data_IF_897267907929
#
_entry.id   IF_897267907929
#
_cell.length_a   1.000
_cell.length_b   1.000
_cell.length_c   1.000
_cell.angle_alpha   90.00
_cell.angle_beta   90.00
_cell.angle_gamma   90.00
#
_symmetry.space_group_name_H-M   'P 1'
#
loop_
_entity.id
_entity.type
_entity.pdbx_description
1 polymer ?
#
# COMPACT_ATOMS: atom_id res chain seq x y z
N UNK A 1 -17.88 -43.66 35.95
CA UNK A 1 -18.31 -42.75 34.67
C UNK A 1 -19.72 -43.04 34.25
N UNK A 2 -20.23 -44.44 34.15
CA UNK A 2 -21.63 -44.46 33.73
C UNK A 2 -22.57 -43.84 35.08
N UNK A 3 -22.49 -44.00 36.34
CA UNK A 3 -23.19 -43.65 37.11
C UNK A 3 -23.35 -41.78 37.06
N UNK A 4 -22.19 -41.11 36.55
CA UNK A 4 -22.59 -39.79 36.56
C UNK A 4 -23.47 -39.43 35.18
N UNK A 5 -23.05 -39.65 33.82
CA UNK A 5 -23.68 -39.92 32.78
C UNK A 5 -25.06 -40.36 32.93
N UNK A 6 -25.94 -41.09 33.84
CA UNK A 6 -26.87 -41.29 33.72
C UNK A 6 -27.87 -40.19 34.99
N UNK A 7 -26.87 -39.93 35.84
CA UNK A 7 -27.24 -38.73 36.67
C UNK A 7 -27.52 -37.40 35.67
N UNK A 8 -27.09 -36.87 34.91
CA UNK A 8 -26.54 -35.83 34.29
C UNK A 8 -28.58 -36.25 32.79
N UNK A 9 -28.16 -37.29 32.69
CA UNK A 9 -29.21 -37.77 31.69
C UNK A 9 -30.52 -37.28 32.25
N UNK A 10 -31.00 -38.08 34.07
CA UNK A 10 -31.94 -37.78 34.39
C UNK A 10 -32.15 -36.08 35.15
N UNK A 11 -31.27 -35.29 34.88
CA UNK A 11 -31.26 -34.20 35.07
C UNK A 11 -32.04 -33.52 33.86
N UNK A 12 -30.96 -33.22 32.98
CA UNK A 12 -31.71 -33.40 31.21
C UNK A 12 -33.23 -33.51 31.16
N UNK A 13 -33.75 -34.11 31.53
CA UNK A 13 -35.18 -34.81 31.38
C UNK A 13 -35.98 -34.18 32.37
N UNK A 14 -35.60 -33.17 33.18
CA UNK A 14 -35.99 -32.73 34.25
C UNK A 14 -36.47 -31.17 33.94
N UNK A 15 -35.55 -31.05 32.66
CA UNK A 15 -35.69 -29.39 32.61
C UNK A 15 -37.05 -28.93 31.42
N UNK A 16 -37.86 -28.17 31.45
CA UNK A 16 -38.89 -28.13 30.43
C UNK A 16 -38.33 -27.90 29.19
N UNK A 17 -38.90 -28.67 28.31
CA UNK A 17 -38.75 -28.18 26.58
C UNK A 17 -38.54 -26.81 25.91
N UNK A 18 -39.33 -26.26 26.71
CA UNK A 18 -39.30 -24.97 26.18
C UNK A 18 -37.57 -23.94 26.86
N UNK A 19 -37.25 -24.44 27.78
CA UNK A 19 -35.99 -24.19 28.57
C UNK A 19 -35.01 -24.93 27.33
N UNK A 20 -35.09 -26.20 27.13
CA UNK A 20 -33.97 -26.64 26.17
C UNK A 20 -33.91 -26.01 24.99
N UNK A 21 -34.87 -25.97 24.53
CA UNK A 21 -35.51 -24.98 23.30
C UNK A 21 -34.49 -23.72 22.99
N UNK A 22 -35.29 -22.92 23.97
CA UNK A 22 -34.44 -21.37 23.69
C UNK A 22 -33.10 -21.61 24.25
N UNK A 23 -32.06 -22.59 24.66
CA UNK A 23 -31.72 -22.40 25.53
C UNK A 23 -30.31 -23.07 23.92
N UNK A 24 -30.66 -23.77 23.47
CA UNK A 24 -30.37 -24.57 22.10
C UNK A 24 -30.36 -23.35 21.06
N UNK A 25 -31.10 -22.45 20.67
CA UNK A 25 -31.32 -21.09 19.69
C UNK A 25 -30.77 -20.45 20.12
N UNK A 26 -30.40 -20.00 21.26
CA UNK A 26 -29.25 -19.06 21.94
C UNK A 26 -27.59 -19.16 21.95
N UNK A 27 -27.39 -20.53 22.33
CA UNK A 27 -25.95 -21.25 21.42
C UNK A 27 -25.68 -21.47 19.72
N UNK A 28 -26.37 -21.52 19.50
CA UNK A 28 -26.74 -21.34 17.51
C UNK A 28 -26.74 -20.20 17.20
N UNK A 29 -27.16 -19.23 17.85
CA UNK A 29 -27.45 -17.60 17.49
C UNK A 29 -25.84 -16.75 17.95
N UNK A 30 -25.56 -17.18 19.30
CA UNK A 30 -23.81 -17.09 19.56
C UNK A 30 -22.98 -17.41 18.78
N UNK A 31 -22.97 -18.92 18.66
CA UNK A 31 -22.09 -19.60 17.75
C UNK A 31 -22.01 -19.33 16.09
N UNK A 32 -23.39 -18.73 15.88
CA UNK A 32 -23.41 -17.92 13.89
C UNK A 32 -22.93 -16.22 13.96
N UNK A 33 -23.33 -15.78 14.72
CA UNK A 33 -22.63 -14.42 15.65
C UNK A 33 -21.01 -14.24 14.91
N UNK A 34 -20.57 -15.25 16.51
CA UNK A 34 -18.92 -15.67 16.03
C UNK A 34 -18.31 -16.10 15.43
N UNK A 35 -19.12 -16.88 14.33
CA UNK A 35 -18.46 -17.61 13.23
C UNK A 35 -18.55 -16.70 11.82
N UNK A 36 -19.65 -15.53 12.20
CA UNK A 36 -19.88 -14.61 10.78
C UNK A 36 -18.63 -13.47 11.35
N UNK A 37 -18.32 -13.05 12.49
CA UNK A 37 -17.27 -12.19 12.90
C UNK A 37 -16.17 -12.65 12.52
N UNK A 38 -15.73 -14.43 12.90
CA UNK A 38 -14.18 -14.59 12.28
C UNK A 38 -14.12 -14.57 11.45
N UNK A 39 -15.47 -15.15 10.16
CA UNK A 39 -15.20 -15.11 9.11
C UNK A 39 -14.57 -13.92 7.96
N UNK A 40 -15.45 -12.90 8.72
CA UNK A 40 -15.18 -11.63 8.37
C UNK A 40 -13.89 -11.32 8.81
N UNK A 41 -13.49 -11.61 10.00
CA UNK A 41 -12.18 -10.66 10.14
C UNK A 41 -10.84 -11.56 9.42
N UNK A 42 -11.16 -12.81 8.66
CA UNK A 42 -10.02 -13.80 8.05
C UNK A 42 -10.32 -13.61 6.81
N UNK A 43 -11.48 -13.21 5.90
CA UNK A 43 -11.84 -12.94 4.94
C UNK A 43 -11.91 -12.07 4.02
N UNK A 44 -12.43 -10.98 4.79
CA UNK A 44 -12.58 -9.77 4.44
C UNK A 44 -10.76 -8.79 3.75
N UNK A 45 -11.59 -8.46 2.67
CA UNK A 45 -10.11 -8.00 2.20
C UNK A 45 -9.58 -6.89 2.34
N UNK A 46 -8.63 -6.16 2.36
CA UNK A 46 -8.17 -4.98 3.04
C UNK A 46 -7.97 -4.36 1.33
N UNK A 47 -8.65 -3.51 1.10
CA UNK A 47 -8.10 -2.85 -0.42
C UNK A 47 -6.90 -1.57 -0.14
N UNK A 48 -6.81 -0.68 1.05
CA UNK A 48 -6.15 0.20 0.70
C UNK A 48 -5.47 0.66 2.96
N UNK A 49 -4.78 1.00 2.92
CA UNK A 49 -4.39 1.31 4.05
C UNK A 49 -5.05 1.82 4.96
N UNK A 50 -6.26 2.59 4.87
CA UNK A 50 -7.67 3.17 6.03
C UNK A 50 -8.60 2.32 5.69
N UNK A 51 -8.37 0.03 5.26
CA UNK A 51 -9.30 -0.20 6.24
C UNK A 51 -8.57 -1.01 6.88
N UNK A 52 -7.69 -0.95 7.60
CA UNK A 52 -6.71 -0.63 8.12
C UNK A 52 -7.53 -0.90 10.01
N UNK A 53 -7.56 -1.82 10.95
CA UNK A 53 -8.35 -1.15 11.86
C UNK A 53 -6.97 -1.21 12.71
N UNK A 54 -6.89 -0.31 14.22
CA UNK A 54 -5.90 -0.32 15.12
C UNK A 54 -5.73 -1.90 15.73
N UNK A 55 -6.57 -2.41 15.83
CA UNK A 55 -6.54 -4.32 16.32
C UNK A 55 -5.58 -4.53 15.24
N UNK A 56 -5.29 -4.56 14.17
CA UNK A 56 -4.46 -5.34 13.05
C UNK A 56 -3.07 -4.49 13.31
N UNK A 57 -2.79 -3.69 13.97
CA UNK A 57 -1.52 -2.98 14.08
C UNK A 57 -0.99 -3.38 15.06
N UNK A 58 0.62 -3.06 15.17
CA UNK A 58 1.13 -3.20 16.64
C UNK A 58 2.04 -4.95 16.58
N UNK A 59 2.21 -5.36 15.12
CA UNK A 59 2.44 -6.12 14.99
C UNK A 59 1.28 -7.83 15.48
N UNK A 60 0.06 -7.10 15.83
CA UNK A 60 -0.83 -8.22 16.00
C UNK A 60 -1.49 -9.33 14.71
N UNK A 61 -0.75 -8.52 13.25
CA UNK A 61 -1.76 -8.81 12.91
C UNK A 61 -0.44 -9.34 11.49
N UNK A 62 -0.62 -10.23 10.82
CA UNK A 62 0.29 -10.87 9.40
C UNK A 62 -1.04 -11.04 8.43
N UNK A 63 -0.73 -10.32 7.60
CA UNK A 63 -1.33 -10.44 6.12
C UNK A 63 -0.57 -10.88 5.35
N UNK A 64 -0.94 -11.76 3.65
CA UNK A 64 -0.19 -12.12 3.08
C UNK A 64 -0.66 -11.65 1.64
N UNK A 65 0.46 -10.72 0.90
CA UNK A 65 -0.35 -10.23 -0.34
C UNK A 65 0.81 -10.88 -1.57
N UNK A 66 0.10 -10.28 -2.86
CA UNK A 66 1.36 -10.23 -3.77
C UNK A 66 1.59 -8.48 -4.15
N UNK A 67 3.07 -8.50 -4.20
CA UNK A 67 3.41 -7.18 -4.39
C UNK A 67 3.35 -6.81 -5.94
N UNK A 68 2.47 -5.94 -6.41
CA UNK A 68 2.41 -5.38 -7.58
C UNK A 68 3.42 -4.19 -8.40
N UNK A 69 3.85 -3.33 -6.91
CA UNK A 69 4.68 -2.49 -7.49
C UNK A 69 5.75 -1.63 -6.86
N UNK A 70 7.00 -1.99 -7.39
CA UNK A 70 7.93 -0.97 -6.11
C UNK A 70 8.24 0.44 -6.75
N UNK A 71 8.25 0.88 -5.86
CA UNK A 71 8.06 2.36 -6.24
C UNK A 71 9.97 3.18 -5.89
N UNK A 72 9.68 3.14 -4.10
CA UNK A 72 11.41 3.46 -4.02
C UNK A 72 12.43 1.86 -3.56
N UNK A 73 13.57 2.31 -3.10
CA UNK A 73 14.49 1.32 -2.28
C UNK A 73 13.81 0.33 -1.15
N UNK A 74 13.06 1.16 -0.72
CA UNK A 74 12.02 0.81 0.76
C UNK A 74 10.30 0.71 0.79
N UNK A 75 9.72 1.33 -0.31
CA UNK A 75 8.23 1.27 -0.63
C UNK A 75 7.87 0.39 -1.73
N UNK A 76 6.85 -0.28 -1.45
CA UNK A 76 6.19 -1.37 -2.69
C UNK A 76 4.57 -1.25 -1.85
N UNK A 77 4.29 -1.18 -3.14
CA UNK A 77 2.50 -1.64 -3.15
C UNK A 77 1.81 -3.13 -2.80
N UNK A 78 1.51 -3.27 -2.35
CA UNK A 78 0.88 -5.13 -2.04
C UNK A 78 -0.40 -4.75 -2.01
N UNK A 79 -1.06 -6.03 -2.98
CA UNK A 79 -2.25 -6.69 -3.18
C UNK A 79 -2.53 -7.61 -2.33
N UNK A 80 -3.02 -7.39 -0.95
CA UNK A 80 -3.72 -7.80 0.01
C UNK A 80 -4.67 -9.39 -0.80
N UNK A 81 -4.17 -10.18 -0.09
CA UNK A 81 -5.07 -11.54 -0.36
C UNK A 81 -5.41 -12.41 0.45
N UNK A 82 -6.90 -13.03 0.60
CA UNK A 82 -7.50 -13.73 1.37
C UNK A 82 -6.51 -15.01 1.90
N UNK A 83 -6.67 -15.63 3.00
CA UNK A 83 -6.30 -16.81 3.34
C UNK A 83 -7.06 -18.27 2.81
N UNK A 84 -7.90 -18.24 1.83
CA UNK A 84 -8.69 -18.78 0.74
C UNK A 84 -8.15 -18.95 -0.77
N UNK A 85 -7.27 -17.90 -0.41
CA UNK A 85 -6.82 -17.45 -1.96
C UNK A 85 -8.10 -16.72 -3.11
N UNK A 86 -7.75 -17.07 -4.23
CA UNK A 86 -8.74 -15.94 -4.95
C UNK A 86 -8.37 -15.53 -6.27
N UNK A 87 -7.00 -15.17 -6.24
CA UNK A 87 -6.21 -14.38 -7.57
C UNK A 87 -5.61 -15.28 -8.10
N UNK A 88 -5.32 -16.98 -7.71
CA UNK A 88 -4.95 -17.82 -8.34
C UNK A 88 -5.65 -19.10 -8.46
N UNK A 89 -5.09 -20.01 -9.43
CA UNK A 89 -5.88 -21.06 -10.09
C UNK A 89 -6.03 -22.14 -8.79
N UNK A 90 -6.84 -22.80 -8.48
CA UNK A 90 -8.56 -23.08 -9.40
C UNK A 90 -9.45 -21.94 -9.22
N UNK A 91 -9.46 -21.50 -8.39
CA UNK A 91 -10.57 -20.81 -7.63
C UNK A 91 -10.17 -18.72 -8.10
N UNK A 92 -9.89 -18.59 -9.46
CA UNK A 92 -9.85 -17.29 -9.79
C UNK A 92 -10.81 -16.57 -9.94
N UNK A 93 -11.45 -16.26 -8.58
CA UNK A 93 -12.45 -15.13 -8.33
C UNK A 93 -12.49 -14.23 -8.83
N UNK A 94 -11.17 -13.56 -8.09
CA UNK A 94 -10.74 -11.81 -8.32
C UNK A 94 -9.18 -11.92 -9.38
N UNK A 95 -9.55 -10.64 -10.23
CA UNK A 95 -7.83 -10.82 -10.98
C UNK A 95 -7.52 -9.60 -9.81
N UNK A 96 -5.92 -9.14 -9.79
CA UNK A 96 -4.86 -8.37 -9.65
C UNK A 96 -5.65 -7.04 -10.56
N UNK A 97 -5.57 -5.26 -9.88
CA UNK A 97 -5.59 -4.39 -11.11
C UNK A 97 -4.69 -4.39 -12.24
N UNK A 98 -4.62 -4.02 -13.16
CA UNK A 98 -3.40 -3.84 -14.01
C UNK A 98 -2.97 -2.47 -13.84
N UNK A 99 -4.61 -1.38 -14.26
CA UNK A 99 -4.19 0.12 -14.46
C UNK A 99 -3.74 0.89 -12.95
N UNK A 100 -3.04 1.93 -13.38
CA UNK A 100 -2.84 2.75 -12.30
C UNK A 100 -3.94 3.16 -11.21
N UNK A 101 -4.92 3.28 -11.54
CA UNK A 101 -5.85 3.88 -10.64
C UNK A 101 -6.68 2.66 -9.69
N UNK A 102 -6.35 1.85 -10.69
CA UNK A 102 -7.08 0.11 -9.51
C UNK A 102 -6.06 -0.23 -9.08
N UNK A 103 -4.90 0.20 -9.21
CA UNK A 103 -3.54 -0.04 -8.15
C UNK A 103 -3.54 0.65 -6.97
N UNK A 104 -3.54 1.91 -7.29
CA UNK A 104 -3.80 2.91 -5.79
C UNK A 104 -5.00 2.56 -5.02
N UNK A 105 -6.29 2.71 -5.17
CA UNK A 105 -7.43 2.24 -4.75
C UNK A 105 -7.78 0.70 -3.97
N UNK A 106 -6.66 -0.74 -4.54
CA UNK A 106 -6.55 -1.85 -4.10
C UNK A 106 -5.09 -2.40 -4.25
N UNK A 107 -4.64 -1.00 -3.45
CA UNK A 107 -3.29 -1.85 -2.59
C UNK A 107 -2.45 -1.07 -1.53
N UNK A 108 -2.02 -1.87 -0.84
CA UNK A 108 -1.64 -1.24 0.47
C UNK A 108 0.47 -0.49 -0.09
N UNK A 109 0.24 0.51 0.34
CA UNK A 109 1.31 1.32 0.02
C UNK A 109 2.04 0.56 1.89
N UNK A 110 3.64 -0.53 1.18
CA UNK A 110 4.11 -0.73 2.99
C UNK A 110 5.37 0.12 2.41
N UNK A 111 6.01 0.17 3.75
CA UNK A 111 7.32 0.48 3.93
C UNK A 111 7.91 -0.44 5.09
N UNK A 112 9.06 -0.47 4.28
CA UNK A 112 9.68 -1.68 5.01
C UNK A 112 10.65 -0.98 6.90
N UNK A 113 10.33 -1.85 7.92
CA UNK A 113 10.77 -1.60 9.40
C UNK A 113 11.90 -1.45 9.24
N UNK A 114 12.58 -0.66 10.12
CA UNK A 114 13.88 -0.40 10.58
C UNK A 114 14.39 0.07 9.61
N UNK A 115 14.69 -0.04 8.21
CA UNK A 115 15.83 -0.05 7.13
C UNK A 115 15.26 1.57 6.61
N UNK A 116 16.26 1.63 5.86
CA UNK A 116 16.49 3.11 4.75
C UNK A 116 17.19 2.74 3.74
N UNK A 117 16.67 3.07 2.48
CA UNK A 117 17.24 3.07 1.51
C UNK A 117 17.51 4.33 0.87
N UNK A 118 18.95 4.10 -0.45
CA UNK A 118 19.59 5.91 -0.90
C UNK A 118 18.29 6.21 -1.51
N UNK A 119 18.31 7.48 -1.08
CA UNK A 119 17.04 7.94 -2.06
C UNK A 119 17.31 8.21 -3.67
N UNK A 120 15.56 7.51 -4.15
CA UNK A 120 15.61 7.92 -5.56
C UNK A 120 15.81 9.54 -5.96
N UNK A 121 15.76 9.53 -7.39
CA UNK A 121 15.63 10.95 -7.74
C UNK A 121 14.18 11.37 -7.96
N UNK A 122 14.10 12.81 -7.41
CA UNK A 122 12.78 13.04 -7.58
C UNK A 122 12.35 14.15 -7.33
N UNK A 123 11.53 14.86 -8.98
CA UNK A 123 11.33 15.88 -9.10
C UNK A 123 12.44 17.13 -8.98
N UNK A 124 13.42 17.32 -10.10
CA UNK A 124 14.35 18.25 -10.06
C UNK A 124 15.44 18.19 -9.06
N UNK A 125 15.24 17.09 -8.03
CA UNK A 125 16.46 16.70 -7.48
C UNK A 125 17.21 15.74 -7.49
N UNK A 126 18.29 16.19 -7.13
CA UNK A 126 19.34 14.48 -7.58
C UNK A 126 19.38 13.17 -6.79
N UNK A 127 19.41 12.14 -7.48
CA UNK A 127 19.43 11.36 -5.95
C UNK A 127 20.52 10.98 -5.59
N UNK A 128 20.23 10.06 -4.61
CA UNK A 128 21.58 9.11 -3.79
C UNK A 128 22.17 8.43 -5.14
N UNK A 129 23.50 8.24 -5.10
CA UNK A 129 24.42 6.79 -5.52
C UNK A 129 23.58 5.60 -5.25
N UNK A 130 23.62 4.61 -6.17
CA UNK A 130 23.14 3.17 -5.55
C UNK A 130 21.59 3.47 -5.34
N UNK A 131 20.74 4.28 -5.68
CA UNK A 131 19.79 4.35 -5.54
C UNK A 131 18.67 3.64 -6.38
N UNK A 132 19.12 3.49 -7.67
CA UNK A 132 18.64 2.98 -8.65
C UNK A 132 18.92 1.10 -8.48
N UNK A 133 19.97 0.86 -8.14
CA UNK A 133 20.33 -0.33 -7.76
C UNK A 133 19.89 -1.09 -6.65
N UNK A 134 19.20 -0.53 -5.96
CA UNK A 134 18.92 -0.49 -4.50
C UNK A 134 17.58 -1.28 -4.71
N UNK A 135 17.06 -0.28 -5.61
CA UNK A 135 15.31 -0.25 -6.00
C UNK A 135 15.46 -1.83 -7.03
N UNK A 136 16.28 -2.01 -7.98
CA UNK A 136 16.28 -2.93 -8.87
C UNK A 136 16.30 -3.80 -7.96
N UNK A 137 17.29 -4.25 -6.77
CA UNK A 137 17.61 -5.54 -6.24
C UNK A 137 16.21 -6.12 -5.12
N UNK A 138 15.25 -4.99 -4.64
CA UNK A 138 14.38 -4.94 -4.28
C UNK A 138 13.26 -5.64 -4.88
N UNK A 139 12.97 -4.98 -6.68
CA UNK A 139 12.01 -5.49 -7.42
C UNK A 139 12.53 -6.43 -7.87
N UNK A 140 13.84 -7.25 -7.97
CA UNK A 140 14.02 -8.55 -8.29
C UNK A 140 13.72 -9.40 -7.12
N UNK A 141 13.87 -9.49 -5.78
CA UNK A 141 13.27 -10.02 -4.62
C UNK A 141 12.12 -10.42 -4.67
N UNK A 142 11.49 -8.98 -4.57
CA UNK A 142 9.80 -8.81 -4.31
C UNK A 142 8.70 -8.79 -5.08
N UNK A 143 9.06 -8.22 -6.29
CA UNK A 143 7.81 -7.98 -7.34
C UNK A 143 7.40 -9.61 -7.81
N UNK A 144 6.00 -8.56 -7.98
CA UNK A 144 5.18 -10.13 -8.41
C UNK A 144 5.27 -11.64 -7.54
N UNK A 145 5.75 -11.24 -6.52
CA UNK A 145 5.59 -12.50 -5.43
C UNK A 145 4.33 -12.31 -4.61
N UNK A 146 4.48 -13.61 -3.65
CA UNK A 146 3.92 -12.93 -2.53
C UNK A 146 4.54 -13.13 -1.09
N UNK A 147 4.42 -12.23 -0.46
CA UNK A 147 4.96 -11.79 0.38
C UNK A 147 4.30 -12.00 2.49
N UNK A 148 5.16 -11.91 2.79
CA UNK A 148 3.66 -11.94 4.61
C UNK A 148 4.26 -10.46 5.05
N UNK A 149 3.58 -9.66 5.30
CA UNK A 149 3.73 -8.62 5.92
C UNK A 149 3.42 -8.27 7.52
N UNK A 150 3.84 -8.43 8.38
CA UNK A 150 3.41 -7.97 9.80
C UNK A 150 3.39 -6.35 10.03
N UNK A 151 2.33 -5.79 9.84
CA UNK A 151 1.89 -4.78 10.30
C UNK A 151 2.32 -4.19 11.59
N UNK A 152 3.07 -2.98 11.60
CA UNK A 152 3.24 -2.41 12.70
C UNK A 152 2.94 -1.12 13.11
N UNK A 153 2.95 -0.30 12.21
CA UNK A 153 2.41 1.20 12.48
C UNK A 153 1.97 1.98 10.66
N UNK A 154 0.64 2.69 11.31
CA UNK A 154 0.83 3.60 10.46
C UNK A 154 1.26 5.03 10.09
N UNK A 155 1.79 5.39 9.19
CA UNK A 155 3.01 6.41 8.65
C UNK A 155 1.98 7.60 8.32
N UNK A 156 2.24 8.75 8.59
CA UNK A 156 1.92 10.56 7.92
C UNK A 156 1.39 9.97 6.82
N UNK A 157 1.97 9.38 5.74
CA UNK A 157 1.86 9.30 4.35
C UNK A 157 0.86 8.19 4.15
N UNK A 158 0.14 7.85 4.77
CA UNK A 158 -0.70 6.96 4.93
C UNK A 158 -0.07 5.12 4.24
N UNK A 159 1.12 5.50 4.89
CA UNK A 159 1.90 4.21 4.34
C UNK A 159 1.46 2.96 5.14
N UNK A 160 1.72 1.97 5.17
CA UNK A 160 1.89 0.52 6.61
C UNK A 160 3.36 0.65 7.16
N UNK A 161 3.98 1.06 7.99
CA UNK A 161 5.62 -0.06 8.08
C UNK A 161 5.28 -1.11 8.20
N UNK A 162 5.66 -2.26 7.86
CA UNK A 162 5.82 -3.92 8.32
C UNK A 162 7.07 -4.18 8.44
N UNK A 163 6.98 -5.13 8.78
CA UNK A 163 8.12 -6.57 8.87
C UNK A 163 8.01 -7.32 7.63
N UNK A 164 8.48 -7.67 6.28
CA UNK A 164 8.03 -8.36 5.61
C UNK A 164 9.41 -9.56 5.29
N UNK A 165 8.03 -10.70 5.11
CA UNK A 165 9.10 -11.99 5.57
C UNK A 165 9.06 -12.78 3.86
N UNK A 166 9.41 -13.10 3.58
CA UNK A 166 9.05 -14.16 2.28
C UNK A 166 8.64 -15.39 2.73
N UNK A 167 8.29 -16.23 1.34
CA UNK A 167 7.85 -17.29 1.95
C UNK A 167 9.01 -18.04 1.65
N UNK A 168 8.72 -19.00 2.54
CA UNK A 168 10.11 -20.14 2.97
C UNK A 168 9.87 -21.27 1.84
N UNK A 169 11.24 -21.37 1.36
CA UNK A 169 11.67 -22.19 0.32
C UNK A 169 12.30 -23.33 0.92
N UNK A 170 11.42 -23.96 2.25
CA UNK A 170 12.36 -25.23 2.80
C UNK A 170 10.70 -25.81 3.08
N UNK A 171 10.01 -25.39 3.34
CA UNK A 171 8.46 -25.73 3.68
C UNK A 171 7.25 -25.07 2.55
N UNK A 172 7.55 -24.65 1.46
CA UNK A 172 6.37 -24.63 0.39
C UNK A 172 5.02 -24.89 0.60
N UNK A 173 4.97 -26.19 1.14
CA UNK A 173 3.33 -26.60 1.06
C UNK A 173 2.58 -26.25 2.44
N UNK A 174 3.46 -25.35 3.56
CA UNK A 174 2.35 -24.74 4.58
C UNK A 174 2.87 -23.26 4.52
N UNK A 175 1.61 -22.96 4.55
CA UNK A 175 1.11 -21.77 3.97
C UNK A 175 1.25 -20.27 5.20
N UNK A 176 1.49 -20.97 6.44
CA UNK A 176 1.90 -20.07 7.27
C UNK A 176 3.51 -19.62 7.71
N UNK A 177 4.39 -21.19 7.32
CA UNK A 177 5.46 -20.82 7.79
C UNK A 177 6.39 -19.51 6.83
N UNK A 178 6.76 -18.98 7.67
CA UNK A 178 7.75 -17.63 7.20
C UNK A 178 9.20 -17.72 6.89
N UNK A 179 9.78 -17.04 6.05
CA UNK A 179 10.91 -17.08 5.79
C UNK A 179 11.86 -15.79 6.29
N UNK A 180 12.65 -15.63 5.43
CA UNK A 180 13.79 -14.55 5.82
C UNK A 180 12.66 -13.22 5.88
N UNK A 181 13.23 -12.31 6.47
CA UNK A 181 13.10 -10.98 6.71
C UNK A 181 13.92 -9.85 5.31
N UNK A 182 12.70 -9.16 4.51
CA UNK A 182 13.27 -8.60 3.53
C UNK A 182 14.33 -7.54 4.06
N UNK A 183 13.95 -6.86 4.69
CA UNK A 183 14.60 -5.89 5.60
C UNK A 183 15.98 -6.08 6.03
N UNK A 184 16.37 -7.59 6.46
CA UNK A 184 17.75 -7.70 6.95
C UNK A 184 18.27 -8.46 5.73
N UNK A 185 17.88 -8.87 4.90
CA UNK A 185 18.64 -9.32 3.61
C UNK A 185 18.63 -8.21 2.86
N UNK A 186 18.17 -6.79 2.69
CA UNK A 186 18.47 -5.67 2.26
C UNK A 186 20.17 -5.09 2.94
N UNK A 187 19.93 -5.36 4.24
CA UNK A 187 21.46 -4.73 4.97
C UNK A 187 22.15 -5.62 4.42
N UNK A 188 22.13 -7.01 4.72
CA UNK A 188 23.34 -8.37 3.97
C UNK A 188 23.76 -7.69 2.54
N UNK A 189 23.02 -7.28 2.31
CA UNK A 189 23.30 -7.16 0.51
C UNK A 189 23.86 -5.72 0.42
N UNK A 190 23.93 -5.04 1.70
CA UNK A 190 24.23 -3.58 1.53
C UNK A 190 23.50 -2.33 0.57
N UNK A 191 22.68 -2.91 0.33
CA UNK A 191 21.18 -2.01 -0.33
C UNK A 191 20.60 -1.00 0.58
N UNK A 192 20.63 -1.09 1.87
CA UNK A 192 20.03 -0.45 2.63
C UNK A 192 21.18 0.06 4.05
N UNK A 193 20.13 0.98 4.87
CA UNK A 193 21.27 1.38 5.92
C UNK A 193 20.50 1.02 7.08
N UNK A 194 20.60 0.64 8.34
CA UNK A 194 19.42 0.89 9.83
C UNK A 194 19.22 2.05 9.82
N UNK A 195 17.45 2.50 10.34
CA UNK A 195 17.06 3.08 10.49
C UNK A 195 16.85 3.24 12.02
N UNK A 196 17.68 4.33 12.63
CA UNK A 196 17.80 4.31 14.01
C UNK A 196 17.12 5.41 14.64
N UNK A 197 16.29 5.79 14.04
CA UNK A 197 15.33 7.43 14.39
C UNK A 197 14.38 6.70 14.99
N UNK A 198 13.23 8.09 15.96
CA UNK A 198 12.27 7.70 16.44
C UNK A 198 10.91 6.98 15.66
N UNK A 199 10.62 5.96 16.40
CA UNK A 199 9.80 5.07 15.78
C UNK A 199 9.99 3.89 14.49
N UNK A 200 11.04 3.26 14.73
CA UNK A 200 12.06 2.30 14.15
C UNK A 200 11.97 0.78 15.05
N UNK A 201 11.46 -0.01 14.25
CA UNK A 201 11.04 -1.42 14.24
C UNK A 201 11.84 -2.52 13.97
N UNK A 202 12.15 -3.13 14.95
CA UNK A 202 13.33 -4.49 14.77
C UNK A 202 12.53 -5.63 15.02
N UNK A 203 11.12 -5.60 15.11
CA UNK A 203 10.67 -7.10 15.45
C UNK A 203 11.33 -7.81 16.34
N UNK A 204 11.54 -9.33 15.73
CA UNK A 204 12.34 -10.24 16.89
C UNK A 204 13.15 -10.29 16.86
N UNK A 205 13.93 -10.24 15.86
CA UNK A 205 15.58 -10.34 14.83
C UNK A 205 16.22 -9.34 16.38
N UNK A 206 16.00 -8.11 16.52
CA UNK A 206 16.35 -6.82 16.86
C UNK A 206 17.55 -5.86 16.46
N UNK A 207 17.78 -4.85 17.45
CA UNK A 207 18.40 -3.98 16.42
C UNK A 207 20.30 -4.44 16.31
N UNK A 208 20.21 -5.34 17.46
CA UNK A 208 21.90 -5.62 17.64
C UNK A 208 22.35 -6.75 16.32
N UNK A 209 21.05 -7.78 15.78
CA UNK A 209 21.27 -8.65 14.38
C UNK A 209 21.58 -7.42 13.51
N UNK A 210 20.59 -6.53 13.11
CA UNK A 210 20.88 -5.20 11.91
C UNK A 210 22.42 -4.83 12.22
N UNK A 211 22.82 -4.48 13.01
CA UNK A 211 23.89 -3.95 13.30
C UNK A 211 24.62 -4.72 13.05
N UNK A 212 25.07 -5.40 13.14
CA UNK A 212 25.95 -6.79 13.09
C UNK A 212 26.45 -7.62 11.52
N UNK A 213 24.63 -7.17 11.01
CA UNK A 213 24.93 -7.49 9.56
C UNK A 213 25.20 -6.07 8.58
N UNK A 214 25.14 -4.98 8.95
CA UNK A 214 25.54 -3.85 8.50
C UNK A 214 26.94 -4.00 8.44
N UNK A 215 27.46 -3.94 9.64
CA UNK A 215 29.13 -4.07 9.90
C UNK A 215 29.79 -4.82 8.82
N UNK A 216 28.95 -6.34 9.12
CA UNK A 216 29.79 -7.33 7.62
C UNK A 216 29.41 -6.81 6.12
N UNK A 217 28.37 -5.72 5.69
CA UNK A 217 28.20 -5.36 4.50
C UNK A 217 28.92 -4.43 4.34
N UNK A 218 29.35 -3.39 5.19
CA UNK A 218 30.53 -2.22 5.18
C UNK A 218 32.03 -3.09 4.84
N UNK A 219 32.72 -3.70 6.04
CA UNK A 219 33.55 -4.32 5.74
C UNK A 219 34.12 -5.30 4.41
N UNK A 220 32.92 -5.97 4.17
CA UNK A 220 32.24 -6.45 2.82
C UNK A 220 32.52 -5.06 1.62
N UNK A 221 32.45 -3.87 1.66
CA UNK A 221 32.52 -2.94 0.53
C UNK A 221 30.92 -3.69 -0.62
N UNK A 222 29.70 -4.18 0.47
CA UNK A 222 28.72 -3.94 -0.70
C UNK A 222 28.00 -3.48 -1.32
N UNK A 223 27.60 -3.05 -2.51
CA UNK A 223 26.37 -2.40 -3.09
C UNK A 223 26.62 -1.11 -2.51
N UNK A 224 25.87 -0.03 -2.08
CA UNK A 224 26.20 1.50 -1.37
C UNK A 224 27.48 1.39 -0.49
N UNK A 225 28.11 0.26 0.12
CA UNK A 225 29.18 0.45 0.80
C UNK A 225 30.88 0.22 -0.04
N UNK A 226 30.44 0.44 -1.25
CA UNK A 226 31.39 -0.37 -2.80
C UNK A 226 32.82 1.10 -2.48
N UNK A 227 32.36 2.37 -2.28
CA UNK A 227 32.78 3.71 -3.15
C UNK A 227 33.47 4.15 -1.28
N UNK A 228 33.06 2.97 0.02
CA UNK A 228 33.40 3.57 0.90
C UNK A 228 33.54 5.43 1.33
N UNK A 229 32.49 6.44 0.64
CA UNK A 229 32.21 7.52 1.05
C UNK A 229 30.97 7.18 0.61
N UNK A 230 30.26 6.74 1.92
CA UNK A 230 28.58 6.95 1.44
C UNK A 230 27.96 7.85 2.50
N UNK A 231 27.18 8.25 2.00
CA UNK A 231 26.32 9.37 2.79
C UNK A 231 25.03 8.66 3.32
N UNK A 232 24.41 8.82 4.72
CA UNK A 232 23.57 8.32 5.06
C UNK A 232 22.42 8.75 4.57
N UNK A 233 21.14 8.34 4.29
CA UNK A 233 19.77 9.25 3.85
C UNK A 233 19.33 9.62 4.48
N UNK A 234 19.38 9.48 5.93
CA UNK A 234 19.17 10.63 6.77
C UNK A 234 19.84 12.00 6.47
N UNK A 235 21.04 11.77 6.49
CA UNK A 235 22.23 13.03 6.21
C UNK A 235 21.82 13.56 4.84
N UNK A 236 21.87 13.25 3.55
CA UNK A 236 21.33 13.83 2.40
C UNK A 236 19.65 14.04 2.55
N UNK A 237 18.84 13.92 2.83
CA UNK A 237 17.56 14.71 3.19
C UNK A 237 18.00 15.92 4.37
N UNK A 238 19.17 16.01 5.09
CA UNK A 238 19.16 16.93 5.52
C UNK A 238 19.61 17.56 4.84
N UNK A 239 20.86 18.08 4.19
CA UNK A 239 21.23 18.36 3.13
C UNK A 239 20.60 19.19 1.99
N UNK A 240 19.70 18.29 1.33
CA UNK A 240 18.67 18.70 0.62
C UNK A 240 17.31 19.60 0.77
N UNK A 241 17.23 19.43 1.91
CA UNK A 241 16.29 20.05 2.68
C UNK A 241 16.69 21.34 3.10
N UNK A 242 18.15 21.57 3.93
CA UNK A 242 18.16 22.88 4.12
C UNK A 242 18.01 23.98 2.78
N UNK A 243 17.84 25.01 2.70
CA UNK A 243 17.68 26.19 1.73
C UNK A 243 19.61 26.32 1.21
N UNK A 244 20.37 26.05 0.40
CA UNK A 244 21.31 26.08 -0.10
C UNK A 244 22.19 27.83 0.65
N UNK A 245 23.00 27.79 1.16
CA UNK A 245 23.59 29.24 1.59
C UNK A 245 23.77 30.24 0.54
N UNK A 246 24.06 29.71 -1.44
CA UNK A 246 24.26 30.41 -1.89
C UNK A 246 23.03 30.26 -2.86
N UNK A 247 22.00 30.10 -2.59
CA UNK A 247 20.78 30.83 -3.01
C UNK A 247 20.19 32.12 -2.94
N UNK A 248 20.64 32.50 -1.54
CA UNK A 248 20.53 34.09 -1.59
C UNK A 248 21.21 34.96 -2.05
N UNK A 249 22.48 34.68 -2.52
CA UNK A 249 23.65 35.38 -3.59
C UNK A 249 23.64 36.15 -4.93
N UNK A 250 22.82 35.12 -5.51
CA UNK A 250 21.75 35.23 -6.80
C UNK A 250 20.60 36.20 -6.77
N UNK A 251 20.61 36.10 -6.20
CA UNK A 251 18.91 37.36 -5.57
C UNK A 251 19.52 38.22 -5.35
N UNK A 252 20.16 39.07 -5.86
CA UNK A 252 20.80 40.53 -5.49
C UNK A 252 20.78 41.16 -6.96
N UNK A 253 19.70 41.57 -6.92
CA UNK A 253 19.47 42.44 -8.33
C UNK A 253 18.63 42.80 -9.08
N UNK A 254 17.81 43.72 -8.01
CA UNK A 254 16.90 44.66 -8.90
C UNK A 254 15.99 45.28 -7.77
N UNK A 255 16.45 46.08 -7.60
CA UNK A 255 15.90 47.38 -6.24
C UNK A 255 14.79 47.61 -7.23
N UNK A 256 13.30 47.96 -6.91
CA UNK A 256 12.36 49.01 -7.58
C UNK A 256 12.51 50.11 -6.96
N UNK A 257 12.87 51.35 -7.64
CA UNK A 257 12.62 52.34 -7.07
C UNK A 257 11.12 53.12 -6.81
N UNK A 258 11.44 53.16 -5.32
CA UNK A 258 10.54 54.16 -5.05
C UNK A 258 9.32 54.37 -5.72
N UNK A 259 8.06 54.27 -4.68
CA UNK A 259 6.73 55.13 -4.35
C UNK A 259 6.53 54.75 -2.95
N UNK A 260 6.51 56.15 -2.46
CA UNK A 260 5.51 56.57 -1.30
C UNK A 260 5.10 55.92 -0.33
N UNK A 261 5.65 55.58 0.99
CA UNK A 261 5.23 55.63 2.37
C UNK A 261 4.28 56.05 2.15
N UNK A 262 2.59 55.76 2.33
CA UNK A 262 1.30 56.21 2.48
C UNK A 262 0.04 55.44 2.44
N UNK A 263 -0.03 54.59 2.85
CA UNK A 263 -0.94 54.03 3.23
C UNK A 263 -0.65 52.57 3.93
N UNK A 264 -1.29 52.41 5.53
CA UNK A 264 -0.84 51.74 6.40
C UNK A 264 -1.87 52.38 7.71
N UNK A 265 -2.29 52.87 7.91
CA UNK A 265 -3.01 53.60 9.05
C UNK A 265 -4.64 54.39 8.35
N UNK A 266 -5.21 52.92 7.91
CA UNK A 266 -7.10 53.14 7.49
C UNK A 266 -7.75 52.38 7.33
N UNK A 267 -7.38 50.70 7.98
CA UNK A 267 -7.91 50.07 8.25
C UNK A 267 -8.43 48.93 10.17
N UNK A 268 -8.45 50.28 10.75
CA UNK A 268 -8.13 50.13 12.04
C UNK A 268 -9.36 50.97 12.94
N UNK A 269 -10.34 51.30 12.13
CA UNK A 269 -11.21 52.42 12.71
C UNK A 269 -12.56 52.23 12.37
N UNK A 270 -13.16 50.89 12.43
CA UNK A 270 -14.55 50.85 11.50
C UNK A 270 -15.20 49.88 12.23
N UNK A 271 -15.35 49.28 13.42
CA UNK A 271 -15.58 48.34 14.00
C UNK A 271 -16.03 48.65 15.36
N UNK A 272 -16.56 49.49 16.04
CA UNK A 272 -16.91 49.25 17.48
C UNK A 272 -17.96 50.66 17.03
N UNK A 273 -19.45 50.13 16.55
CA UNK A 273 -21.05 50.34 17.00
C UNK A 273 -21.71 49.08 16.12
N UNK A 274 -22.65 48.49 17.46
CA UNK A 274 -23.38 48.37 17.00
C UNK A 274 -23.52 47.18 18.32
N UNK A 275 -23.82 47.27 19.66
CA UNK A 275 -24.26 46.84 19.90
C UNK A 275 -26.01 47.35 20.26
N UNK A 276 -26.87 46.32 20.46
CA UNK A 276 -28.34 46.49 21.13
C UNK A 276 -29.43 45.70 20.34
N UNK A 277 -30.14 44.59 21.23
CA UNK A 277 -31.44 44.42 21.50
C UNK A 277 -31.86 43.77 20.22
N UNK A 278 -32.52 42.84 20.68
CA UNK A 278 -33.61 42.14 20.68
C UNK A 278 -34.03 40.55 21.44
N UNK A 279 -34.54 40.01 22.52
CA UNK A 279 -34.97 39.28 23.11
C UNK A 279 -36.02 38.60 22.50
N UNK A 280 -36.33 37.25 22.38
CA UNK A 280 -37.53 36.55 22.80
C UNK A 280 -38.09 35.48 21.76
N UNK A 281 -37.81 34.42 22.45
CA UNK A 281 -38.62 33.14 22.67
C UNK A 281 -39.78 32.53 21.36
N UNK A 282 -39.85 31.17 21.80
CA UNK A 282 -41.35 30.06 21.15
C UNK A 282 -41.34 29.45 20.53
N UNK A 283 -41.09 28.52 20.50
CA UNK A 283 -42.41 27.40 20.06
C UNK A 283 -42.66 26.74 19.00
N UNK A 284 -41.82 25.56 18.93
CA UNK A 284 -42.66 23.89 18.26
C UNK A 284 -43.66 23.92 17.31
N UNK A 285 -42.67 22.97 16.19
CA UNK A 285 -43.66 22.61 14.98
C UNK A 285 -42.95 21.53 14.58
N UNK A 286 -44.17 20.56 14.41
CA UNK A 286 -44.27 19.22 14.05
C UNK A 286 -44.41 18.69 12.75
N UNK A 287 -43.62 17.66 12.29
CA UNK A 287 -44.27 17.04 10.84
C UNK A 287 -44.02 16.85 9.75
N UNK A 288 -43.57 15.60 9.43
CA UNK A 288 -42.84 15.10 8.36
C UNK A 288 -44.13 14.77 7.17
N UNK A 289 -43.52 15.17 5.52
CA UNK A 289 -44.31 14.40 4.59
C UNK A 289 -43.44 14.42 3.09
N UNK A 290 -44.36 13.56 2.58
CA UNK A 290 -43.77 13.60 1.09
C UNK A 290 -42.12 12.85 0.56
N UNK A 291 -43.22 11.56 0.08
CA UNK A 291 -42.61 10.49 -0.63
C UNK A 291 -42.99 10.97 -2.63
N UNK A 292 -42.13 10.66 -3.31
CA UNK A 292 -42.71 10.62 -4.32
C UNK A 292 -41.14 11.07 -5.40
N UNK A 293 -40.88 10.32 -6.50
CA UNK A 293 -41.45 9.85 -8.02
C UNK A 293 -40.19 8.87 -8.18
N UNK A 294 -41.27 7.85 -8.61
CA UNK A 294 -40.68 6.63 -9.86
C UNK A 294 -40.03 7.35 -10.71
N UNK A 295 -38.65 7.08 -11.34
CA UNK A 295 -38.84 7.60 -12.87
C UNK A 295 -37.74 6.86 -13.94
N UNK A 296 -38.92 6.25 -14.59
CA UNK A 296 -38.64 5.04 -15.73
C UNK A 296 -37.98 5.87 -16.96
N UNK A 297 -36.98 5.91 -17.32
CA UNK A 297 -36.33 6.30 -18.30
C UNK A 297 -35.91 5.03 -19.49
N UNK A 298 -36.92 4.62 -20.29
CA UNK A 298 -36.22 4.39 -21.56
C UNK A 298 -35.51 5.07 -22.28
N UNK A 299 -34.23 4.99 -22.73
CA UNK A 299 -33.92 5.10 -23.88
C UNK A 299 -33.33 3.69 -24.03
N UNK A 300 -33.22 3.25 -25.64
CA UNK A 300 -33.00 2.85 -26.45
C UNK A 300 -31.51 2.28 -26.62
N UNK A 301 -31.99 0.85 -27.55
CA UNK A 301 -30.81 -0.30 -27.60
C UNK A 301 -29.88 0.37 -28.87
N UNK A 302 -28.13 0.36 -28.39
CA UNK A 302 -27.22 0.69 -29.63
C UNK A 302 -26.48 -1.03 -29.57
N UNK A 303 -26.73 -1.43 -30.68
CA UNK A 303 -25.72 -2.37 -30.90
C UNK A 303 -24.52 -2.40 -31.34
N UNK A 304 -23.98 -3.56 -30.03
CA UNK A 304 -22.19 -2.97 -30.46
C UNK A 304 -21.74 -5.03 -30.13
N UNK A 305 -21.44 -5.39 -31.42
CA UNK A 305 -20.73 -6.65 -31.78
C UNK A 305 -19.65 -7.35 -31.13
N UNK A 306 -20.21 -8.81 -30.33
CA UNK A 306 -19.62 -9.32 -29.60
C UNK A 306 -18.33 -9.65 -30.42
N UNK A 307 -17.05 -9.31 -30.32
CA UNK A 307 -15.45 -10.40 -31.00
C UNK A 307 -15.29 -11.79 -29.94
N UNK A 308 -15.06 -11.86 -30.74
CA UNK A 308 -14.66 -13.50 -30.07
C UNK A 308 -13.18 -13.90 -29.62
N UNK A 309 -12.34 -14.22 -29.00
CA UNK A 309 -10.91 -14.41 -28.84
C UNK A 309 -10.96 -15.90 -30.04
N UNK A 310 -9.77 -15.45 -30.82
CA UNK A 310 -9.30 -16.36 -31.70
C UNK A 310 -7.83 -16.98 -30.71
N UNK A 311 -7.39 -18.00 -30.60
CA UNK A 311 -6.47 -18.72 -29.39
C UNK A 311 -4.96 -18.63 -30.76
N UNK A 312 -4.17 -18.39 -30.46
CA UNK A 312 -2.66 -18.51 -31.28
C UNK A 312 -1.64 -17.98 -30.72
N UNK A 313 -0.66 -19.03 -30.61
CA UNK A 313 1.01 -18.35 -29.83
C UNK A 313 1.60 -17.76 -31.01
N UNK A 314 2.57 -17.27 -30.11
CA UNK A 314 3.52 -16.67 -31.34
C UNK A 314 4.28 -15.18 -30.57
N UNK A 315 5.88 -15.52 -30.16
CA UNK A 315 6.83 -14.60 -29.59
C UNK A 315 6.77 -13.18 -30.89
N UNK A 316 7.15 -12.09 -30.03
CA UNK A 316 7.41 -11.19 -30.62
C UNK A 316 6.94 -9.51 -30.95
N UNK A 317 6.97 -8.93 -29.86
CA UNK A 317 6.36 -7.60 -29.65
C UNK A 317 6.71 -6.47 -30.70
N UNK A 318 7.01 -6.20 -31.86
CA UNK A 318 7.16 -4.71 -32.54
C UNK A 318 5.60 -4.02 -32.25
N UNK A 319 5.70 -2.98 -32.08
CA UNK A 319 4.19 -2.25 -32.33
C UNK A 319 4.47 -1.39 -33.42
N UNK A 320 2.94 -1.71 -34.41
CA UNK A 320 2.42 -0.72 -35.00
C UNK A 320 1.63 0.36 -34.95
N UNK A 321 1.61 1.51 -34.58
CA UNK A 321 0.03 2.08 -34.45
C UNK A 321 -0.70 2.04 -35.93
N UNK A 322 -1.71 1.82 -35.64
CA UNK A 322 -2.53 2.17 -36.96
C UNK A 322 -3.79 2.78 -36.25
N UNK A 323 -3.95 4.09 -37.70
CA UNK A 323 -4.88 4.93 -37.73
C UNK A 323 -6.15 4.84 -38.09
N UNK A 324 -7.54 4.87 -37.56
CA UNK A 324 -9.01 4.35 -37.91
C UNK A 324 -9.37 4.71 -39.02
N UNK A 325 -8.47 4.33 -39.65
CA UNK A 325 -9.07 4.15 -41.53
C UNK A 325 -8.30 3.41 -42.09
N UNK A 326 -7.65 2.63 -41.27
CA UNK A 326 -6.93 0.90 -41.92
C UNK A 326 -5.79 1.42 -42.96
N UNK A 327 -4.47 2.40 -43.37
CA UNK A 327 -3.94 2.56 -44.21
C UNK A 327 -2.17 2.88 -43.50
N UNK A 328 -1.46 1.90 -44.17
CA UNK A 328 -0.28 2.00 -43.27
C UNK A 328 0.74 3.44 -43.87
N UNK A 329 1.20 3.77 -43.09
CA UNK A 329 2.09 5.42 -43.55
C UNK A 329 3.45 4.39 -43.06
N UNK A 330 4.06 4.78 -43.92
CA UNK A 330 5.95 4.35 -43.71
C UNK A 330 5.86 5.94 -43.49
N UNK A 331 7.02 5.88 -42.16
CA UNK A 331 7.71 6.99 -41.59
C UNK A 331 9.01 6.80 -41.60
N UNK A 332 9.48 7.56 -42.28
CA UNK A 332 10.59 8.20 -42.65
C UNK A 332 12.05 8.33 -41.56
N UNK A 333 12.93 7.53 -41.45
CA UNK A 333 14.37 7.65 -40.33
C UNK A 333 14.75 6.78 -40.47
N UNK A 334 14.55 5.23 -40.58
CA UNK A 334 15.54 4.19 -40.27
C UNK A 334 16.19 3.58 -40.82
N UNK A 335 17.60 3.48 -41.13
CA UNK A 335 18.21 2.79 -41.84
C UNK A 335 18.56 1.51 -41.84
N UNK A 336 18.28 0.71 -43.15
CA UNK A 336 17.58 -0.77 -42.97
C UNK A 336 19.04 -1.42 -42.60
N UNK A 337 18.70 -2.38 -42.07
CA UNK A 337 19.94 -3.27 -41.36
C UNK A 337 19.68 -4.48 -42.51
N UNK A 338 20.72 -4.36 -43.46
CA UNK A 338 21.03 -6.42 -44.50
C UNK A 338 21.27 -6.96 -43.86
N UNK A 339 20.77 -8.08 -43.70
CA UNK A 339 21.01 -9.77 -43.24
C UNK A 339 21.35 -10.46 -44.44
N UNK A 340 22.62 -10.29 -45.01
CA UNK A 340 23.24 -11.59 -45.66
C UNK A 340 22.74 -12.86 -45.15
N UNK A 341 22.31 -13.39 -46.20
CA UNK A 341 21.61 -15.04 -45.96
C UNK A 341 23.21 -15.85 -46.42
N UNK A 342 23.89 -16.20 -45.58
CA UNK A 342 24.99 -17.68 -46.09
C UNK A 342 23.72 -18.89 -46.05
N UNK A 343 24.20 -19.61 -47.50
CA UNK A 343 24.32 -20.24 -47.81
C UNK A 343 25.50 -21.46 -47.51
N UNK A 344 25.17 -23.12 -46.89
CA UNK A 344 25.32 -24.04 -47.41
C UNK A 344 24.96 -24.90 -46.25
#
# INVERSE_FOLDING_TARGET
MEALLMKEEKRLESVPRVTLAATSFGIGFIATLAGAKLLRYRFTRLKNADWITPDWLNGKRIIRGVVTRVGDGDNFRLYHTTALGGHRWPLRVRSIPNTRAGLSENTIHIRLAGVDAPEAPHFGKVGQPFATESRQWLSDKILNKSVYCQLMRRDQYNRVVAHVFLPSQLFKWIPFYRGRDVSLEMVKAGWAEIYEQSGAEYGKIGLEEFKRQQAKAEAARMGKWANGKTESPAAFKKRVGQPSPDADLESGGLEPEGVGRRKLLAILSGLAAAQSNVTDSATIGVGPSSNSYLNVGLWSSAHVQLARPCNGWGSGRNYCLWDGLGRRQKSPGVKECIRKRAVD
#
